data_IF_375255124655
#
_entry.id   IF_375255124655
#
_cell.length_a   1.000
_cell.length_b   1.000
_cell.length_c   1.000
_cell.angle_alpha   90.00
_cell.angle_beta   90.00
_cell.angle_gamma   90.00
#
_symmetry.space_group_name_H-M   'P 1'
#
loop_
_entity.id
_entity.type
_entity.pdbx_description
1 polymer ?
#
# COMPACT_ATOMS: atom_id res chain seq x y z
N UNK A 1 7.42 -46.47 49.49
CA UNK A 1 6.56 -45.87 48.37
C UNK A 1 6.78 -45.00 48.00
N UNK A 2 7.33 -44.35 46.69
CA UNK A 2 7.86 -43.00 46.42
C UNK A 2 6.64 -42.82 45.22
N UNK A 3 6.41 -41.98 45.37
CA UNK A 3 5.58 -41.30 44.42
C UNK A 3 6.32 -40.26 43.29
N UNK A 4 6.34 -40.53 42.53
CA UNK A 4 7.42 -39.58 41.34
C UNK A 4 6.21 -38.71 41.21
N UNK A 5 6.56 -37.25 41.37
CA UNK A 5 5.84 -35.78 40.08
C UNK A 5 6.17 -35.92 39.36
N UNK A 6 5.21 -35.92 37.96
CA UNK A 6 5.85 -35.64 36.86
C UNK A 6 5.34 -34.17 36.80
N UNK A 7 6.59 -32.94 36.16
CA UNK A 7 6.43 -31.93 36.66
C UNK A 7 6.40 -31.30 34.65
N UNK A 8 4.96 -31.02 34.36
CA UNK A 8 4.66 -30.86 33.06
C UNK A 8 4.60 -29.40 32.83
N UNK A 9 6.53 -29.17 32.47
CA UNK A 9 6.75 -27.88 31.38
C UNK A 9 5.69 -27.44 30.64
N UNK A 10 4.46 -26.67 30.93
CA UNK A 10 3.98 -25.78 29.72
C UNK A 10 4.70 -24.94 29.29
N UNK A 11 5.37 -25.34 27.85
CA UNK A 11 5.77 -24.22 26.81
C UNK A 11 4.81 -23.03 26.97
N UNK A 12 4.46 -22.27 27.01
CA UNK A 12 3.79 -20.81 26.63
C UNK A 12 4.54 -20.15 25.23
N UNK A 13 3.72 -20.66 24.32
CA UNK A 13 4.05 -20.22 22.67
C UNK A 13 4.32 -18.86 23.23
N UNK A 14 5.30 -17.79 22.91
CA UNK A 14 5.36 -16.63 22.23
C UNK A 14 4.26 -16.53 21.65
N UNK A 15 3.71 -15.08 21.62
CA UNK A 15 2.66 -14.14 20.98
C UNK A 15 3.17 -14.42 19.62
N UNK A 16 2.54 -14.25 18.31
CA UNK A 16 2.70 -14.26 17.15
C UNK A 16 2.80 -12.63 17.04
N UNK A 17 3.55 -12.07 16.56
CA UNK A 17 3.94 -10.77 16.79
C UNK A 17 2.69 -9.94 15.54
N UNK A 18 1.63 -9.42 16.07
CA UNK A 18 0.48 -8.75 15.09
C UNK A 18 1.19 -8.12 14.12
N UNK A 19 1.46 -8.55 12.94
CA UNK A 19 1.60 -8.14 11.78
C UNK A 19 0.90 -6.68 11.38
N UNK A 20 -0.14 -6.54 12.07
CA UNK A 20 -0.89 -5.02 11.82
C UNK A 20 -0.41 -4.17 12.63
N UNK A 21 0.12 -3.76 13.32
CA UNK A 21 0.70 -2.76 14.17
C UNK A 21 2.55 -2.36 13.79
N UNK A 22 3.09 -1.26 13.93
CA UNK A 22 4.70 -1.67 13.62
C UNK A 22 4.78 -2.09 14.69
N UNK A 23 6.02 -2.32 15.00
CA UNK A 23 6.68 -3.14 16.03
C UNK A 23 7.35 -1.61 16.79
N UNK A 24 6.99 -1.42 17.94
CA UNK A 24 8.01 0.15 18.29
C UNK A 24 9.27 0.49 18.47
N UNK A 25 10.07 -0.98 18.71
CA UNK A 25 11.42 -1.23 18.25
C UNK A 25 12.14 -1.08 16.53
N UNK A 26 11.08 -1.10 15.92
CA UNK A 26 11.67 -1.91 14.37
C UNK A 26 12.06 -0.46 13.65
N UNK A 27 12.99 -0.38 12.77
CA UNK A 27 13.53 0.61 12.06
C UNK A 27 12.67 0.69 10.62
N UNK A 28 11.69 -0.10 11.07
CA UNK A 28 11.09 -0.46 9.47
C UNK A 28 9.91 1.18 9.00
N UNK A 29 9.57 1.56 7.65
CA UNK A 29 8.54 2.18 8.12
C UNK A 29 7.47 1.47 7.37
N UNK A 30 5.92 1.95 7.15
CA UNK A 30 4.57 1.05 6.88
C UNK A 30 4.39 1.91 5.92
N UNK A 31 3.83 1.55 4.80
CA UNK A 31 3.48 2.34 3.21
C UNK A 31 2.47 1.98 2.99
N UNK A 32 1.59 2.59 3.46
CA UNK A 32 0.27 2.30 2.60
C UNK A 32 -0.15 2.59 0.76
N UNK A 33 -0.01 2.22 0.11
CA UNK A 33 -0.08 2.50 -1.37
C UNK A 33 -1.22 2.00 -1.78
N UNK A 34 -2.20 3.09 -2.44
CA UNK A 34 -3.27 4.01 -3.14
C UNK A 34 -3.37 3.23 -4.91
N UNK A 35 -4.44 2.58 -5.19
CA UNK A 35 -4.35 2.73 -6.76
C UNK A 35 -6.09 3.11 -6.73
N UNK A 36 -6.31 4.45 -7.09
CA UNK A 36 -8.24 5.08 -6.77
C UNK A 36 -8.87 4.69 -7.69
N UNK A 37 -9.92 4.21 -7.28
CA UNK A 37 -11.16 3.72 -8.57
C UNK A 37 -12.44 4.46 -8.02
N UNK A 38 -13.16 4.98 -9.13
CA UNK A 38 -14.61 5.10 -8.90
C UNK A 38 -15.80 4.05 -8.43
N UNK A 39 -15.74 2.53 -8.57
CA UNK A 39 -15.99 1.56 -8.26
C UNK A 39 -14.99 0.36 -7.50
N UNK A 40 -14.01 0.64 -7.31
CA UNK A 40 -13.21 -0.14 -6.55
C UNK A 40 -11.82 0.89 -6.93
N UNK A 41 -11.62 0.48 -5.26
CA UNK A 41 -10.04 1.28 -5.46
C UNK A 41 -9.23 0.22 -4.16
N UNK A 42 -7.98 -0.32 -5.29
CA UNK A 42 -6.50 -0.92 -4.80
C UNK A 42 -6.51 -0.60 -3.30
N UNK A 43 -6.14 -1.24 -2.33
CA UNK A 43 -5.39 -1.19 -1.13
C UNK A 43 -3.44 -1.87 -0.75
N UNK A 44 -3.09 -1.62 -0.59
CA UNK A 44 -1.49 -2.42 -0.66
C UNK A 44 -0.84 -1.81 0.57
N UNK A 45 -0.64 -2.96 1.61
CA UNK A 45 0.54 -2.13 2.76
C UNK A 45 1.53 -3.05 2.69
N UNK A 46 2.63 -2.44 2.70
CA UNK A 46 3.75 -2.95 2.86
C UNK A 46 4.93 -2.79 4.15
N UNK A 47 5.51 -3.28 4.26
CA UNK A 47 6.70 -2.81 5.80
C UNK A 47 8.32 -2.67 4.82
N UNK A 48 8.52 -1.50 4.54
CA UNK A 48 10.38 -1.38 4.31
C UNK A 48 11.15 -1.11 5.24
N UNK A 49 12.16 -2.09 5.21
CA UNK A 49 13.72 -1.48 6.53
C UNK A 49 14.41 -0.56 5.85
N UNK A 50 15.41 -0.44 6.61
CA UNK A 50 16.47 0.47 6.45
C UNK A 50 17.34 0.23 5.04
N UNK A 51 17.40 -0.84 4.75
CA UNK A 51 17.84 -1.49 3.82
C UNK A 51 17.22 -1.85 2.34
N UNK A 52 16.43 -1.37 2.82
CA UNK A 52 14.77 -0.96 1.45
C UNK A 52 14.37 -2.20 1.15
N UNK A 53 14.37 -3.28 1.68
CA UNK A 53 13.98 -4.22 1.78
C UNK A 53 12.04 -4.34 2.14
N UNK A 54 11.49 -4.92 1.46
CA UNK A 54 10.06 -4.75 1.60
C UNK A 54 9.34 -6.26 2.05
N UNK A 55 8.46 -6.28 2.51
CA UNK A 55 7.66 -7.19 3.18
C UNK A 55 5.83 -6.50 2.97
N UNK A 56 5.34 -7.86 2.32
CA UNK A 56 3.97 -7.51 2.87
C UNK A 56 3.31 -7.50 4.02
N UNK A 57 2.42 -6.96 4.42
CA UNK A 57 1.53 -6.64 5.15
C UNK A 57 0.14 -7.05 5.16
N UNK A 58 -0.81 -5.97 4.00
CA UNK A 58 -2.34 -7.00 3.89
C UNK A 58 -2.23 -6.21 2.30
N UNK A 59 -3.49 -6.76 0.98
CA UNK A 59 -3.65 -6.46 0.44
C UNK A 59 -5.42 -6.29 0.41
N UNK A 60 -6.15 -5.59 -0.41
CA UNK A 60 -7.61 -5.45 -0.62
C UNK A 60 -7.98 -4.86 -1.81
N UNK A 61 -9.03 -4.89 -2.01
CA UNK A 61 -9.93 -3.70 -2.93
C UNK A 61 -10.71 -3.02 -2.18
N UNK A 62 -10.62 -1.94 -2.08
CA UNK A 62 -12.09 -1.49 -0.97
C UNK A 62 -13.10 -1.60 -2.22
N UNK A 63 -14.07 -2.17 -1.80
CA UNK A 63 -15.21 -2.32 -3.36
C UNK A 63 -16.46 -1.30 -2.46
N UNK A 64 -16.87 -0.54 -3.87
CA UNK A 64 -17.72 0.83 -3.56
C UNK A 64 -18.90 0.64 -4.28
N UNK A 65 -18.82 -0.56 -5.05
CA UNK A 65 -20.22 -1.07 -6.16
C UNK A 65 -21.28 -1.20 -4.67
N UNK A 66 -22.84 -1.09 -5.68
CA UNK A 66 -23.37 -1.35 -4.55
C UNK A 66 -24.22 -0.06 -3.67
N UNK A 67 -23.80 0.75 -3.63
CA UNK A 67 -24.12 2.59 -3.18
C UNK A 67 -24.32 2.81 -4.75
N UNK A 68 -26.16 3.48 -4.67
CA UNK A 68 -26.76 3.59 -5.86
C UNK A 68 -26.03 5.65 -5.77
N UNK A 69 -25.93 6.03 -4.81
CA UNK A 69 -25.24 8.03 -5.18
C UNK A 69 -24.02 7.79 -4.84
N UNK A 70 -23.10 8.31 -5.56
CA UNK A 70 -21.94 8.48 -6.06
C UNK A 70 -21.14 9.51 -5.21
N UNK A 71 -21.96 9.90 -4.25
CA UNK A 71 -21.51 10.72 -2.63
C UNK A 71 -21.33 9.44 -1.95
N UNK A 72 -22.13 8.68 -1.67
CA UNK A 72 -22.16 7.62 -0.70
C UNK A 72 -21.23 6.51 -0.73
N UNK A 73 -20.67 6.45 -2.47
CA UNK A 73 -19.23 5.82 -2.67
C UNK A 73 -17.96 6.36 -2.15
N UNK A 74 -18.26 7.50 -2.30
CA UNK A 74 -16.78 8.49 -1.53
C UNK A 74 -16.69 8.68 -0.06
N UNK A 75 -17.46 8.95 0.28
CA UNK A 75 -18.36 8.12 1.83
C UNK A 75 -17.67 7.00 2.16
N UNK A 76 -18.03 6.04 1.49
CA UNK A 76 -17.24 4.32 2.02
C UNK A 76 -15.99 4.41 1.66
N UNK A 77 -15.59 5.24 0.55
CA UNK A 77 -14.23 5.04 0.20
C UNK A 77 -13.35 5.46 1.50
N UNK A 78 -13.79 7.15 1.52
CA UNK A 78 -13.13 7.62 3.05
C UNK A 78 -12.89 7.04 4.20
N UNK A 79 -14.20 6.26 5.02
CA UNK A 79 -14.06 5.27 5.65
C UNK A 79 -13.38 4.29 5.80
N UNK A 80 -13.44 3.78 4.73
CA UNK A 80 -12.82 2.34 4.15
C UNK A 80 -11.02 2.50 4.65
N UNK A 81 -10.43 3.56 3.84
CA UNK A 81 -9.27 4.06 3.93
C UNK A 81 -9.05 4.60 5.65
N UNK A 82 -9.97 5.05 6.54
CA UNK A 82 -9.35 5.69 7.61
C UNK A 82 -9.52 4.80 8.30
N UNK A 83 -10.59 3.40 8.24
CA UNK A 83 -10.68 2.16 9.40
C UNK A 83 -9.16 1.62 8.76
N UNK A 84 -8.51 1.03 7.54
CA UNK A 84 -7.25 0.60 7.28
C UNK A 84 -6.22 1.59 7.77
N UNK A 85 -6.26 3.31 8.11
CA UNK A 85 -4.97 3.74 8.48
C UNK A 85 -5.01 3.48 9.87
N UNK A 86 -6.13 3.25 10.55
CA UNK A 86 -6.33 3.16 12.05
C UNK A 86 -5.95 1.77 12.73
N UNK A 87 -6.35 0.78 11.58
CA UNK A 87 -5.84 -0.48 11.50
C UNK A 87 -4.26 -0.69 12.11
N UNK A 88 -3.43 -0.56 10.67
CA UNK A 88 -2.46 -0.93 10.06
C UNK A 88 -1.44 0.61 10.56
N UNK A 89 -1.79 1.53 11.00
CA UNK A 89 -0.98 2.63 11.37
C UNK A 89 0.14 3.32 10.48
N UNK A 90 -0.31 3.23 9.15
CA UNK A 90 1.44 3.45 8.09
C UNK A 90 1.95 5.17 8.45
N UNK A 91 2.70 4.52 7.92
CA UNK A 91 4.16 6.20 8.60
C UNK A 91 3.95 7.14 7.17
N UNK A 92 3.57 6.79 6.11
CA UNK A 92 3.21 6.91 4.69
C UNK A 92 2.57 6.54 3.76
N UNK A 93 2.22 7.63 2.42
CA UNK A 93 1.40 6.92 2.12
C UNK A 93 1.59 7.36 0.61
N UNK A 94 1.47 6.01 -0.45
CA UNK A 94 1.81 6.55 -1.84
C UNK A 94 0.61 6.51 -2.81
N UNK A 95 0.32 7.23 -3.60
CA UNK A 95 -0.79 7.25 -4.12
C UNK A 95 -0.51 7.40 -5.95
N UNK A 96 -1.55 6.69 -7.03
CA UNK A 96 -1.72 6.67 -8.33
C UNK A 96 -2.15 8.02 -8.67
N UNK A 97 -1.07 8.89 -9.44
CA UNK A 97 -1.76 10.27 -10.18
C UNK A 97 -2.58 9.56 -11.36
N UNK A 98 -3.65 10.14 -11.49
CA UNK A 98 -5.01 9.49 -12.83
C UNK A 98 -4.63 10.71 -13.70
N UNK A 99 -4.70 9.65 -14.70
CA UNK A 99 -4.69 10.90 -16.26
C UNK A 99 -6.10 10.83 -17.07
N UNK A 100 -6.33 12.09 -17.33
CA UNK A 100 -7.58 12.25 -18.17
C UNK A 100 -7.71 11.27 -18.58
N UNK A 101 -9.04 9.96 -18.88
CA UNK A 101 -9.45 8.75 -20.13
C UNK A 101 -9.85 9.53 -21.26
N UNK A 102 -10.47 8.47 -21.93
CA UNK A 102 -11.50 8.66 -23.00
C UNK A 102 -12.41 9.37 -22.56
N UNK A 103 -13.00 9.24 -21.52
CA UNK A 103 -14.52 9.69 -21.06
C UNK A 103 -14.32 10.87 -19.52
N UNK A 104 -14.48 12.15 -19.91
CA UNK A 104 -14.80 13.08 -19.41
C UNK A 104 -15.23 13.11 -17.85
N UNK A 105 -16.59 12.23 -18.13
CA UNK A 105 -17.49 11.77 -16.74
C UNK A 105 -16.24 10.72 -15.71
N UNK A 106 -15.88 9.79 -16.55
CA UNK A 106 -15.20 8.90 -16.12
C UNK A 106 -14.14 9.76 -14.91
N UNK A 107 -13.20 10.27 -15.56
CA UNK A 107 -12.10 11.24 -15.16
C UNK A 107 -12.23 12.01 -14.03
N UNK A 108 -13.31 12.89 -14.02
CA UNK A 108 -14.30 13.31 -12.78
C UNK A 108 -14.56 12.69 -11.86
N UNK A 109 -14.93 11.27 -12.13
CA UNK A 109 -15.33 10.72 -11.04
C UNK A 109 -14.51 10.52 -10.21
N UNK A 110 -12.97 9.66 -11.14
CA UNK A 110 -11.93 8.98 -10.59
C UNK A 110 -10.89 10.39 -9.78
N UNK A 111 -10.84 11.42 -10.24
CA UNK A 111 -10.20 12.48 -9.48
C UNK A 111 -11.14 12.40 -8.28
N UNK A 112 -12.22 12.78 -7.81
CA UNK A 112 -13.26 12.64 -7.27
C UNK A 112 -12.54 11.81 -5.95
N UNK A 113 -12.74 10.35 -6.42
CA UNK A 113 -12.06 9.50 -5.59
C UNK A 113 -10.75 9.54 -5.30
N UNK A 114 -9.70 9.99 -6.13
CA UNK A 114 -8.80 10.52 -5.57
C UNK A 114 -8.59 10.96 -4.37
N UNK A 115 -9.27 12.39 -4.63
CA UNK A 115 -9.46 13.33 -3.63
C UNK A 115 -9.29 12.81 -2.15
N UNK A 116 -10.87 12.37 -2.08
CA UNK A 116 -11.25 11.46 -0.86
C UNK A 116 -10.25 10.74 -0.29
N UNK A 117 -9.57 9.95 -1.10
CA UNK A 117 -8.73 8.74 -0.82
C UNK A 117 -7.40 9.71 -0.32
N UNK A 118 -6.74 11.31 -0.64
CA UNK A 118 -5.96 12.20 -0.43
C UNK A 118 -6.57 12.47 1.13
N UNK A 119 -7.94 13.48 0.65
CA UNK A 119 -8.27 13.70 2.09
C UNK A 119 -8.20 12.65 3.16
N UNK A 120 -8.65 11.52 2.94
CA UNK A 120 -8.29 10.07 4.43
C UNK A 120 -7.19 10.32 4.93
N UNK A 121 -6.02 10.36 3.97
CA UNK A 121 -4.53 10.69 4.77
C UNK A 121 -4.54 11.46 5.45
N UNK A 122 -4.47 12.74 4.62
CA UNK A 122 -4.17 13.97 5.31
C UNK A 122 -5.39 14.51 6.40
N UNK A 123 -6.12 14.07 7.02
CA UNK A 123 -6.60 14.09 7.89
C UNK A 123 -5.93 13.26 9.09
N UNK A 124 -5.46 12.13 9.03
CA UNK A 124 -4.53 11.34 9.88
C UNK A 124 -3.00 11.89 9.69
N UNK A 125 -2.65 13.13 9.24
CA UNK A 125 -1.46 14.00 9.17
C UNK A 125 -0.29 12.88 8.41
N UNK A 126 -0.67 12.29 7.55
CA UNK A 126 0.07 11.33 6.65
C UNK A 126 0.78 11.78 5.67
N UNK A 127 1.44 11.95 5.41
CA UNK A 127 2.78 12.27 4.29
C UNK A 127 2.40 11.40 3.10
N UNK A 128 1.53 12.72 1.40
CA UNK A 128 1.01 11.84 0.67
C UNK A 128 2.11 12.37 -0.34
N UNK A 129 2.78 10.87 -1.10
CA UNK A 129 3.51 10.71 -2.55
C UNK A 129 2.70 10.52 -3.32
N UNK A 130 2.65 11.14 -4.53
CA UNK A 130 2.06 10.89 -5.96
C UNK A 130 3.34 9.87 -6.86
N UNK A 131 3.07 8.85 -7.59
CA UNK A 131 3.38 8.31 -8.94
C UNK A 131 2.01 8.26 -9.99
N UNK A 132 3.04 8.67 -11.45
CA UNK A 132 2.42 7.78 -12.37
C UNK A 132 2.59 6.77 -12.92
N UNK A 133 1.69 6.45 -13.90
CA UNK A 133 1.28 5.10 -13.98
C UNK A 133 2.79 4.93 -14.93
N UNK A 134 3.65 5.28 -15.46
CA UNK A 134 4.68 5.15 -16.06
C UNK A 134 6.09 4.71 -15.28
N UNK A 135 5.58 5.56 -14.29
CA UNK A 135 6.62 5.70 -13.11
C UNK A 135 6.80 4.68 -12.41
N UNK A 136 5.86 4.30 -11.87
CA UNK A 136 5.09 2.78 -11.41
C UNK A 136 5.82 1.17 -11.81
N UNK A 137 5.47 1.21 -13.22
CA UNK A 137 5.94 0.49 -14.50
C UNK A 137 7.50 0.62 -14.51
N UNK A 138 8.30 1.83 -14.38
CA UNK A 138 9.66 1.47 -15.00
C UNK A 138 10.04 1.29 -12.95
N UNK A 139 9.50 1.73 -12.29
CA UNK A 139 10.03 1.31 -10.75
C UNK A 139 9.76 -0.25 -10.93
N UNK A 140 9.04 -0.68 -10.69
CA UNK A 140 8.30 -2.11 -10.64
C UNK A 140 9.40 -3.44 -11.91
N UNK A 141 8.94 -2.72 -12.88
CA UNK A 141 9.50 -4.20 -14.20
C UNK A 141 10.82 -3.07 -14.76
N UNK A 142 10.98 -2.32 -14.29
CA UNK A 142 12.68 -1.71 -15.31
C UNK A 142 11.90 -1.06 -16.68
N UNK A 143 10.79 -1.40 -17.21
CA UNK A 143 9.95 -0.48 -18.22
C UNK A 143 8.62 0.14 -18.04
N UNK A 144 9.04 1.47 -18.58
CA UNK A 144 7.77 2.19 -18.35
C UNK A 144 6.59 1.64 -19.41
N UNK A 145 6.87 0.89 -20.31
CA UNK A 145 5.57 0.32 -21.26
C UNK A 145 5.38 -0.94 -20.61
N UNK A 146 5.71 -1.29 -19.93
CA UNK A 146 5.27 -2.65 -19.41
C UNK A 146 3.91 -2.65 -19.40
N UNK A 147 3.60 -4.41 -19.59
CA UNK A 147 1.82 -4.10 -19.63
C UNK A 147 1.65 -4.86 -18.21
N UNK A 148 0.66 -4.45 -17.92
CA UNK A 148 -0.57 -5.18 -16.48
C UNK A 148 0.10 -6.23 -16.22
N UNK A 149 -0.35 -7.24 -16.64
CA UNK A 149 0.32 -8.97 -16.13
C UNK A 149 1.93 -8.72 -15.52
N UNK A 150 2.60 -8.22 -16.23
CA UNK A 150 4.42 -8.37 -16.09
C UNK A 150 4.58 -7.44 -14.62
N UNK A 151 3.33 -6.15 -14.43
CA UNK A 151 3.84 -5.46 -13.25
C UNK A 151 3.10 -6.77 -12.03
N UNK A 152 2.28 -7.05 -12.32
CA UNK A 152 0.97 -8.15 -11.43
C UNK A 152 2.04 -9.15 -11.16
N UNK A 153 3.29 -9.88 -12.31
CA UNK A 153 3.93 -10.72 -11.56
C UNK A 153 5.23 -10.51 -11.02
N UNK A 154 5.88 -9.34 -11.13
CA UNK A 154 6.83 -8.98 -10.50
C UNK A 154 6.40 -8.50 -8.97
N UNK A 155 5.28 -8.14 -8.84
CA UNK A 155 4.81 -7.30 -7.28
C UNK A 155 4.61 -8.52 -6.43
N UNK A 156 4.49 -10.03 -7.21
CA UNK A 156 4.19 -11.51 -6.67
C UNK A 156 5.54 -11.74 -6.41
N UNK A 157 6.45 -11.35 -6.93
CA UNK A 157 7.80 -12.02 -6.99
C UNK A 157 8.39 -11.13 -5.82
N UNK A 158 8.38 -10.01 -5.75
CA UNK A 158 9.02 -9.09 -5.03
C UNK A 158 8.52 -9.12 -3.20
N UNK A 159 7.54 -9.67 -3.03
CA UNK A 159 6.37 -9.70 -1.86
C UNK A 159 6.48 -11.31 -1.77
N UNK A 160 7.07 -11.99 -2.33
CA UNK A 160 6.58 -13.18 -2.48
C UNK A 160 5.44 -14.11 -1.58
N UNK A 161 4.74 -13.31 -2.77
CA UNK A 161 3.03 -13.96 -2.59
C UNK A 161 2.58 -15.20 -3.29
N UNK A 162 2.04 -16.04 -2.54
CA UNK A 162 1.25 -17.27 -3.24
C UNK A 162 0.15 -16.94 -3.56
N UNK A 163 -0.62 -17.64 -4.84
CA UNK A 163 -1.83 -17.72 -5.82
C UNK A 163 -2.08 -16.38 -6.19
N UNK A 164 -3.34 -16.54 -6.33
CA UNK A 164 -3.58 -15.50 -7.45
C UNK A 164 -3.64 -14.11 -7.01
N UNK A 165 -2.88 -12.91 -7.25
CA UNK A 165 -3.14 -12.03 -6.63
C UNK A 165 -4.33 -10.45 -7.52
N UNK A 166 -5.33 -10.17 -6.73
CA UNK A 166 -6.34 -9.65 -7.53
C UNK A 166 -5.47 -8.32 -8.31
N UNK A 167 -6.00 -7.48 -9.51
CA UNK A 167 -5.45 -6.51 -10.09
C UNK A 167 -5.27 -5.06 -9.35
N UNK A 168 -6.46 -4.64 -8.51
CA UNK A 168 -6.32 -3.80 -8.26
C UNK A 168 -5.84 -3.14 -7.01
N UNK A 169 -5.84 -4.44 -6.00
CA UNK A 169 -4.52 -4.72 -5.08
C UNK A 169 -3.17 -5.08 -5.48
N UNK A 170 -3.30 -5.48 -6.47
CA UNK A 170 -1.57 -5.48 -7.10
C UNK A 170 -0.75 -4.01 -7.96
N UNK A 171 -1.93 -3.38 -8.46
CA UNK A 171 -1.62 -1.76 -8.98
C UNK A 171 -1.40 -1.38 -7.61
N UNK A 172 -2.16 -0.92 -5.98
CA UNK A 172 -1.97 -0.51 -5.18
C UNK A 172 -0.08 -0.88 -4.74
N UNK A 173 -0.24 -2.29 -4.48
CA UNK A 173 1.15 -3.03 -4.20
C UNK A 173 2.56 -2.24 -4.45
N UNK A 174 2.15 -2.13 -6.47
CA UNK A 174 3.09 -1.52 -7.11
C UNK A 174 3.53 -0.18 -6.46
N UNK A 175 2.32 0.77 -6.26
CA UNK A 175 2.12 2.17 -5.67
C UNK A 175 3.33 2.07 -4.56
N UNK A 176 2.84 1.29 -3.51
CA UNK A 176 3.54 1.04 -2.31
C UNK A 176 5.16 0.65 -2.74
N UNK A 177 5.82 -0.24 -3.56
CA UNK A 177 7.26 -0.73 -4.08
C UNK A 177 7.64 0.58 -4.36
N UNK A 178 7.09 1.15 -5.76
CA UNK A 178 7.63 2.25 -6.38
C UNK A 178 8.18 3.20 -5.22
N UNK A 179 7.21 3.40 -3.91
CA UNK A 179 7.30 4.45 -2.86
C UNK A 179 8.84 4.41 -2.26
N UNK A 180 8.43 2.80 -1.80
CA UNK A 180 9.89 2.02 -0.82
C UNK A 180 11.34 2.41 -1.82
N UNK A 181 11.23 2.04 -3.17
CA UNK A 181 12.69 2.69 -4.06
C UNK A 181 13.12 3.87 -4.24
N UNK A 182 11.57 4.72 -4.13
CA UNK A 182 12.50 6.27 -3.95
C UNK A 182 12.80 6.73 -2.83
N UNK A 183 12.09 6.14 -1.93
CA UNK A 183 12.48 6.22 -0.41
C UNK A 183 13.89 6.13 -0.06
N UNK A 184 13.91 4.66 0.00
CA UNK A 184 15.85 4.33 -0.41
C UNK A 184 16.86 5.15 -0.94
N UNK A 185 16.29 5.12 -2.16
CA UNK A 185 17.38 6.47 -2.94
C UNK A 185 17.56 7.70 -2.16
N UNK A 186 16.48 8.09 -1.71
CA UNK A 186 16.53 9.37 -1.33
C UNK A 186 17.27 9.31 -0.16
N UNK A 187 17.27 8.33 1.03
CA UNK A 187 18.27 8.11 2.05
C UNK A 187 19.79 8.16 1.55
N UNK A 188 19.73 7.14 0.58
CA UNK A 188 21.13 6.97 0.10
C UNK A 188 21.63 8.20 0.16
N UNK A 189 21.33 9.50 -1.11
CA UNK A 189 21.60 10.70 -1.50
C UNK A 189 21.58 11.73 -0.61
N UNK A 190 21.02 11.19 0.79
CA UNK A 190 20.68 12.22 1.02
C UNK A 190 19.80 13.25 1.17
N UNK A 191 18.77 12.95 0.10
CA UNK A 191 17.72 14.08 -0.11
C UNK A 191 16.16 13.98 0.33
N UNK A 192 15.60 15.28 -0.13
CA UNK A 192 13.66 14.29 0.38
C UNK A 192 13.66 13.44 -1.08
N UNK A 193 12.52 12.65 -0.72
CA UNK A 193 11.67 11.86 -1.76
C UNK A 193 11.66 12.56 -2.74
N UNK A 194 11.20 13.79 -3.26
CA UNK A 194 10.63 14.65 -3.89
C UNK A 194 11.76 14.95 -5.14
N UNK A 195 12.79 15.32 -3.63
CA UNK A 195 14.07 15.84 -5.08
C UNK A 195 14.68 14.17 -5.35
N UNK A 196 14.75 13.44 -4.68
CA UNK A 196 15.27 11.80 -5.20
C UNK A 196 14.48 11.41 -7.01
N UNK A 197 13.54 11.74 -6.90
CA UNK A 197 12.19 11.53 -7.93
C UNK A 197 12.53 12.72 -8.84
N UNK A 198 13.01 13.90 -8.67
CA UNK A 198 12.75 15.07 -10.33
C UNK A 198 14.36 14.85 -10.33
N UNK A 199 14.96 14.52 -10.43
CA UNK A 199 16.51 14.00 -10.77
C UNK A 199 16.77 13.13 -11.86
N UNK A 200 15.41 12.63 -12.82
CA UNK A 200 15.51 11.89 -13.96
C UNK A 200 15.82 12.73 -15.04
#
# INVERSE_FOLDING_TARGET
MAATGISARTGAASPIPDSRIPNPGSTTTRILGIDPGSQRTGVGIIDVDAAGRTRHVHHAPLVLLGEGDFALRLKRLLHGLDALIEEYRPQEVAIERVFMGKSADAALKLGHARGAAICAAVLRELPVHEYAAKEIKLAVVGKGAAEKQQVQHMVGLMLSLTGKLQADAADALAVAITHAHVRATAQRLGVSTQQAWSRK
#
